data_IF_658282069972
#
_entry.id   IF_658282069972
#
_cell.length_a   1.000
_cell.length_b   1.000
_cell.length_c   1.000
_cell.angle_alpha   90.00
_cell.angle_beta   90.00
_cell.angle_gamma   90.00
#
_symmetry.space_group_name_H-M   'P 1'
#
loop_
_entity.id
_entity.type
_entity.pdbx_description
1 polymer ?
#
# COMPACT_ATOMS: atom_id res chain seq x y z
N UNK A 1 -31.53 32.34 24.86
CA UNK A 1 -30.72 32.04 24.63
C UNK A 1 -29.96 32.69 25.83
N UNK A 2 -28.79 31.67 26.21
CA UNK A 2 -28.02 31.52 27.25
C UNK A 2 -26.56 31.69 27.06
N UNK A 3 -26.37 33.33 27.27
CA UNK A 3 -24.94 33.48 27.09
C UNK A 3 -24.21 33.30 28.38
N UNK A 4 -22.94 32.30 28.74
CA UNK A 4 -22.00 32.05 29.79
C UNK A 4 -21.06 33.09 29.26
N UNK A 5 -20.76 33.82 30.18
CA UNK A 5 -19.42 34.76 29.85
C UNK A 5 -18.50 34.34 30.71
N UNK A 6 -17.58 34.17 30.56
CA UNK A 6 -16.10 33.49 31.51
C UNK A 6 -15.15 33.61 30.76
N UNK A 7 -14.10 34.14 31.39
CA UNK A 7 -12.54 34.73 30.99
C UNK A 7 -11.98 32.59 31.10
N UNK A 8 -11.45 32.34 30.10
CA UNK A 8 -10.61 31.35 29.59
C UNK A 8 -9.61 30.68 30.46
N UNK A 9 -10.41 30.12 31.55
CA UNK A 9 -9.13 29.20 32.43
C UNK A 9 -8.38 27.78 32.03
N UNK A 10 -7.28 27.19 31.45
CA UNK A 10 -7.49 25.73 31.31
C UNK A 10 -7.00 25.27 32.68
N UNK A 11 -7.55 24.11 32.74
CA UNK A 11 -7.30 23.07 34.05
C UNK A 11 -6.43 22.40 33.61
N UNK A 12 -5.21 21.86 34.39
CA UNK A 12 -4.50 21.01 34.35
C UNK A 12 -4.02 19.73 33.70
N UNK A 13 -4.74 19.35 32.81
CA UNK A 13 -5.38 18.11 32.25
C UNK A 13 -5.85 18.78 31.18
N UNK A 14 -5.36 19.91 30.66
CA UNK A 14 -5.91 20.31 29.22
C UNK A 14 -7.05 20.03 28.47
N UNK A 15 -8.14 19.85 29.15
CA UNK A 15 -9.58 20.00 28.83
C UNK A 15 -10.32 21.55 29.14
N UNK A 16 -10.68 22.44 27.88
CA UNK A 16 -11.49 23.18 27.87
C UNK A 16 -12.65 22.94 27.93
N UNK A 17 -13.69 24.18 28.76
CA UNK A 17 -14.93 24.34 28.96
C UNK A 17 -15.57 23.81 28.03
N UNK A 18 -15.27 24.35 26.79
CA UNK A 18 -15.79 23.95 25.51
C UNK A 18 -15.88 22.69 25.41
N UNK A 19 -15.13 21.47 25.67
CA UNK A 19 -15.14 20.29 25.29
C UNK A 19 -15.56 19.35 26.20
N UNK A 20 -15.80 19.91 28.04
CA UNK A 20 -16.49 19.38 29.01
C UNK A 20 -17.83 19.49 28.44
N UNK A 21 -18.33 21.00 28.45
CA UNK A 21 -20.22 21.23 27.61
C UNK A 21 -20.52 20.21 26.48
N UNK A 22 -19.18 19.73 25.65
CA UNK A 22 -19.78 18.92 24.27
C UNK A 22 -19.92 17.49 25.06
N UNK A 23 -18.85 17.20 25.72
CA UNK A 23 -19.45 15.68 26.11
C UNK A 23 -20.37 15.62 27.31
N UNK A 24 -20.67 16.42 28.10
CA UNK A 24 -21.87 16.81 28.58
C UNK A 24 -23.19 16.86 28.02
N UNK A 25 -23.22 17.38 27.02
CA UNK A 25 -24.75 17.22 25.49
C UNK A 25 -25.05 15.74 25.28
N UNK A 26 -23.48 15.03 24.76
CA UNK A 26 -23.75 14.32 24.54
C UNK A 26 -24.48 12.97 25.88
N UNK A 27 -24.10 13.38 26.87
CA UNK A 27 -25.17 12.28 27.68
C UNK A 27 -26.56 13.31 27.74
N UNK A 28 -27.19 14.21 27.63
CA UNK A 28 -28.02 14.57 27.20
C UNK A 28 -29.14 14.06 26.23
N UNK A 29 -28.54 13.63 25.42
CA UNK A 29 -28.74 12.97 24.27
C UNK A 29 -28.92 11.74 24.60
N UNK A 30 -28.87 11.00 25.70
CA UNK A 30 -28.50 9.36 26.24
C UNK A 30 -27.50 8.51 25.31
N UNK A 31 -26.69 9.47 24.85
CA UNK A 31 -25.11 8.57 24.90
C UNK A 31 -24.20 8.88 26.22
N UNK A 32 -24.21 7.69 27.35
CA UNK A 32 -23.19 7.71 27.88
C UNK A 32 -22.55 7.34 27.59
N UNK A 33 -20.96 7.90 28.59
CA UNK A 33 -19.86 6.66 28.58
C UNK A 33 -19.39 5.33 28.48
N UNK A 34 -20.56 4.82 29.43
CA UNK A 34 -20.94 3.42 29.47
C UNK A 34 -21.61 2.80 28.23
N UNK A 35 -22.21 3.77 27.40
CA UNK A 35 -22.97 3.23 26.26
C UNK A 35 -21.86 3.02 25.23
N UNK A 36 -21.04 4.46 25.34
CA UNK A 36 -19.84 4.35 24.16
C UNK A 36 -18.91 3.49 24.33
N UNK A 37 -18.58 3.30 25.81
CA UNK A 37 -17.68 2.07 25.92
C UNK A 37 -17.80 0.64 25.71
N UNK A 38 -19.86 0.77 25.77
CA UNK A 38 -20.03 -1.09 25.07
C UNK A 38 -20.18 -0.93 24.01
N UNK A 39 -20.56 0.10 23.09
CA UNK A 39 -20.40 0.51 21.72
C UNK A 39 -19.27 0.04 21.36
N UNK A 40 -18.08 0.40 21.93
CA UNK A 40 -16.57 0.43 21.82
C UNK A 40 -16.10 -1.35 21.93
N UNK A 41 -16.39 -1.75 22.90
CA UNK A 41 -16.68 -3.32 23.55
C UNK A 41 -17.65 -3.91 22.78
N UNK A 42 -18.88 -3.44 22.16
CA UNK A 42 -19.55 -4.15 21.75
C UNK A 42 -19.09 -4.39 20.00
N UNK A 43 -18.24 -3.64 19.51
CA UNK A 43 -17.77 -3.87 18.28
C UNK A 43 -17.60 -5.23 18.27
N UNK A 44 -17.71 -6.03 17.67
CA UNK A 44 -17.10 -7.36 17.43
C UNK A 44 -15.53 -7.48 17.19
N UNK A 45 -14.95 -8.22 18.41
CA UNK A 45 -13.61 -8.36 18.32
C UNK A 45 -13.06 -9.00 16.75
N UNK A 46 -14.02 -8.93 16.15
CA UNK A 46 -13.64 -8.86 14.36
C UNK A 46 -14.23 -7.70 13.70
N UNK A 47 -13.68 -6.58 13.79
CA UNK A 47 -13.44 -5.86 12.97
C UNK A 47 -12.93 -6.53 11.56
N UNK A 48 -13.49 -6.03 10.70
CA UNK A 48 -13.38 -6.12 9.50
C UNK A 48 -12.12 -5.87 8.72
N UNK A 49 -11.11 -7.05 8.36
CA UNK A 49 -9.45 -7.81 8.19
C UNK A 49 -9.21 -6.23 7.38
N UNK A 50 -9.52 -4.97 7.17
CA UNK A 50 -9.03 -4.50 6.03
C UNK A 50 -6.96 -4.28 5.89
N UNK A 51 -6.98 -5.10 4.51
CA UNK A 51 -5.65 -4.96 4.31
C UNK A 51 -5.68 -4.15 2.73
N UNK A 52 -4.43 -4.43 2.82
CA UNK A 52 -3.61 -3.77 1.28
C UNK A 52 -2.68 -4.08 0.45
N UNK A 53 -2.81 -4.88 -0.88
CA UNK A 53 -1.84 -4.77 -1.96
C UNK A 53 -1.33 -4.04 -2.46
N UNK A 54 -0.50 -3.19 -2.11
CA UNK A 54 0.39 -2.42 -3.10
C UNK A 54 1.21 -2.59 -4.55
N UNK A 55 0.69 -2.34 -5.49
CA UNK A 55 1.53 -3.55 -6.73
C UNK A 55 2.57 -2.11 -7.38
N UNK A 56 3.46 -1.98 -7.02
CA UNK A 56 4.23 -0.94 -7.35
C UNK A 56 5.25 -0.97 -8.40
N UNK A 57 4.47 -0.34 -9.50
CA UNK A 57 5.36 -0.19 -10.99
C UNK A 57 6.19 0.83 -11.10
N UNK A 58 7.18 0.23 -10.24
CA UNK A 58 8.56 1.41 -10.46
C UNK A 58 9.12 1.96 -11.57
N UNK A 59 9.44 3.11 -11.86
CA UNK A 59 9.86 3.50 -13.27
C UNK A 59 8.48 4.41 -13.42
N UNK A 60 7.50 4.11 -13.57
CA UNK A 60 6.18 4.50 -14.38
C UNK A 60 5.93 4.07 -15.53
N UNK A 61 4.36 3.51 -15.44
CA UNK A 61 3.63 2.83 -16.61
C UNK A 61 3.33 3.91 -17.01
N UNK A 62 3.10 3.40 -18.73
CA UNK A 62 2.34 4.46 -19.89
C UNK A 62 0.74 4.14 -19.48
N UNK A 63 0.54 5.39 -19.35
CA UNK A 63 -0.90 5.86 -19.64
C UNK A 63 -2.17 5.39 -20.67
N UNK A 64 -0.87 5.69 -21.90
CA UNK A 64 -1.44 5.69 -23.09
C UNK A 64 -1.45 4.45 -23.49
N UNK A 65 -0.29 3.46 -23.04
CA UNK A 65 -0.12 2.37 -23.97
C UNK A 65 -0.84 1.28 -22.39
N UNK A 66 -1.55 1.75 -21.62
CA UNK A 66 -2.70 1.12 -21.05
C UNK A 66 -4.38 1.48 -20.88
N UNK A 67 -4.33 2.00 -19.98
CA UNK A 67 -6.07 2.52 -19.65
C UNK A 67 -6.52 3.59 -20.10
N UNK A 68 -5.59 4.59 -20.53
CA UNK A 68 -5.97 5.78 -21.68
C UNK A 68 -5.42 5.85 -22.97
N UNK A 69 -6.01 4.83 -23.79
CA UNK A 69 -5.15 4.62 -25.11
C UNK A 69 -5.16 5.80 -26.04
N UNK A 70 -6.27 6.43 -25.86
CA UNK A 70 -6.96 7.74 -26.44
C UNK A 70 -6.85 7.61 -28.65
N UNK A 71 -7.43 6.22 -28.90
CA UNK A 71 -7.42 5.74 -30.20
C UNK A 71 -7.32 6.69 -31.64
N UNK A 72 -8.12 7.87 -31.23
CA UNK A 72 -8.22 8.76 -32.19
C UNK A 72 -7.04 9.84 -32.08
N UNK A 73 -6.22 9.48 -31.68
CA UNK A 73 -5.04 10.58 -31.51
C UNK A 73 -3.67 10.29 -32.26
N UNK A 74 -2.70 11.13 -33.32
CA UNK A 74 -2.00 10.80 -33.98
C UNK A 74 -1.15 9.98 -33.68
N UNK A 75 -0.73 9.26 -34.84
CA UNK A 75 0.16 7.79 -34.33
C UNK A 75 1.35 7.58 -33.63
N UNK A 76 1.94 9.29 -33.15
CA UNK A 76 2.87 9.44 -32.43
C UNK A 76 2.41 9.61 -31.02
N UNK A 77 1.26 9.62 -30.70
CA UNK A 77 0.74 9.89 -29.38
C UNK A 77 -0.04 8.35 -28.92
N UNK A 78 -1.01 8.26 -29.55
CA UNK A 78 -1.98 6.84 -29.46
C UNK A 78 -0.99 5.45 -28.86
N UNK A 79 0.30 5.62 -29.33
CA UNK A 79 1.35 4.13 -29.24
C UNK A 79 1.40 3.21 -30.14
N UNK A 80 1.79 2.07 -30.12
CA UNK A 80 1.93 1.19 -31.01
C UNK A 80 0.77 -0.09 -30.66
N UNK A 81 -0.24 0.24 -30.00
CA UNK A 81 -1.11 -1.16 -29.49
C UNK A 81 -2.77 -0.63 -29.98
N UNK A 82 -3.69 -2.05 -30.10
CA UNK A 82 -4.94 -1.82 -30.22
C UNK A 82 -5.56 -1.89 -28.68
N UNK A 83 -6.71 -2.02 -29.05
CA UNK A 83 -7.74 -1.61 -28.02
C UNK A 83 -8.57 -2.46 -27.91
N UNK A 84 -8.71 -3.33 -27.07
CA UNK A 84 -10.07 -4.09 -26.83
C UNK A 84 -11.12 -3.89 -25.54
N UNK A 85 -12.51 -4.10 -26.30
CA UNK A 85 -13.77 -3.70 -25.01
C UNK A 85 -13.71 -4.85 -24.09
N UNK A 86 -14.35 -4.22 -23.00
CA UNK A 86 -13.58 -4.55 -21.15
C UNK A 86 -15.64 -5.03 -20.78
N UNK A 87 -15.38 -5.81 -19.93
CA UNK A 87 -16.59 -6.04 -19.11
C UNK A 87 -17.25 -4.81 -18.40
N UNK A 88 -16.51 -3.23 -18.51
CA UNK A 88 -17.36 -2.13 -18.12
C UNK A 88 -17.63 -2.03 -19.62
N UNK A 89 -19.04 -1.42 -19.84
CA UNK A 89 -19.34 -1.04 -21.01
C UNK A 89 -18.95 0.83 -21.36
N UNK A 90 -18.72 0.74 -22.88
CA UNK A 90 -18.15 2.10 -23.34
C UNK A 90 -16.25 2.27 -22.78
N UNK A 91 -15.66 1.16 -21.96
CA UNK A 91 -14.40 0.85 -21.41
C UNK A 91 -14.05 0.72 -22.90
N UNK A 92 -12.30 1.39 -23.17
CA UNK A 92 -11.55 -0.19 -24.07
C UNK A 92 -10.40 0.12 -23.30
N UNK A 93 -9.59 -0.67 -22.87
CA UNK A 93 -7.35 -0.74 -22.77
C UNK A 93 -7.42 -1.55 -24.02
N UNK A 94 -5.78 -1.59 -23.24
CA UNK A 94 -4.66 -1.86 -24.45
C UNK A 94 -5.26 -3.52 -24.68
N UNK A 95 -4.57 -4.21 -25.83
CA UNK A 95 -5.05 -5.17 -26.47
C UNK A 95 -4.14 -6.52 -25.52
N UNK A 96 -2.88 -6.40 -24.85
CA UNK A 96 -1.85 -6.82 -24.07
C UNK A 96 -3.23 -7.39 -22.78
N UNK A 97 -4.03 -7.02 -22.52
CA UNK A 97 -4.91 -6.71 -21.26
C UNK A 97 -5.57 -7.61 -20.90
N UNK A 98 -5.89 -8.83 -21.80
CA UNK A 98 -6.56 -9.38 -21.61
C UNK A 98 -7.88 -9.93 -20.21
N UNK A 99 -6.99 -10.09 -19.27
CA UNK A 99 -7.61 -10.32 -17.54
C UNK A 99 -8.08 -9.41 -17.22
N UNK A 100 -7.37 -7.97 -17.24
CA UNK A 100 -8.26 -7.16 -17.04
C UNK A 100 -9.32 -6.30 -17.56
N UNK A 101 -9.24 -6.52 -18.97
CA UNK A 101 -11.11 -6.45 -19.51
C UNK A 101 -11.76 -7.15 -19.29
N UNK A 102 -11.44 -8.34 -18.78
CA UNK A 102 -12.96 -9.29 -18.23
C UNK A 102 -13.29 -8.80 -16.87
N UNK A 103 -12.39 -7.89 -15.52
CA UNK A 103 -12.68 -7.93 -14.10
C UNK A 103 -12.68 -6.48 -14.32
N UNK A 104 -12.79 -5.57 -15.16
CA UNK A 104 -13.37 -4.11 -15.01
C UNK A 104 -14.58 -3.53 -14.58
N UNK A 105 -15.65 -4.31 -14.39
CA UNK A 105 -16.43 -4.32 -14.16
C UNK A 105 -16.45 -4.53 -12.57
N UNK A 106 -15.71 -4.54 -11.95
CA UNK A 106 -14.55 -5.25 -10.43
C UNK A 106 -13.93 -3.61 -10.14
N UNK A 107 -13.56 -3.08 -10.66
CA UNK A 107 -12.15 -2.50 -11.02
C UNK A 107 -12.76 -0.71 -10.66
N UNK A 108 -12.01 0.24 -10.90
CA UNK A 108 -12.10 1.25 -11.04
C UNK A 108 -10.68 2.19 -11.45
N UNK A 109 -10.61 2.46 -12.53
CA UNK A 109 -9.72 3.35 -13.50
C UNK A 109 -9.62 4.65 -13.03
N UNK A 110 -8.35 5.82 -12.27
CA UNK A 110 -8.77 6.80 -12.29
C UNK A 110 -7.48 6.84 -13.30
N UNK A 111 -7.95 8.14 -13.91
CA UNK A 111 -7.28 8.25 -15.45
C UNK A 111 -6.52 9.86 -15.14
N UNK A 112 -6.85 10.98 -14.29
CA UNK A 112 -6.40 11.95 -13.80
C UNK A 112 -5.49 11.98 -12.44
N UNK A 113 -4.79 10.98 -12.36
CA UNK A 113 -3.69 11.13 -11.49
C UNK A 113 -2.78 12.17 -11.95
N UNK A 114 -2.36 13.03 -11.09
CA UNK A 114 -1.33 13.82 -11.50
C UNK A 114 -0.57 14.95 -10.17
N UNK A 115 0.51 14.94 -10.98
CA UNK A 115 1.37 16.31 -9.38
C UNK A 115 2.38 16.76 -10.79
N UNK A 116 3.47 17.41 -9.80
CA UNK A 116 4.53 18.38 -11.03
C UNK A 116 6.03 17.39 -10.92
N UNK A 117 6.20 16.93 -10.39
CA UNK A 117 7.98 16.18 -9.57
C UNK A 117 8.07 14.81 -10.87
N UNK A 118 8.34 15.13 -12.25
CA UNK A 118 9.35 14.18 -12.93
C UNK A 118 10.74 13.74 -12.64
N UNK A 119 11.29 13.67 -11.29
CA UNK A 119 12.40 13.08 -10.51
C UNK A 119 11.43 11.20 -9.44
N UNK A 120 12.26 10.92 -10.34
CA UNK A 120 11.90 9.62 -10.06
C UNK A 120 11.54 9.06 -8.10
N UNK A 121 12.67 9.75 -7.80
CA UNK A 121 12.67 9.48 -5.90
C UNK A 121 12.19 10.64 -5.53
N UNK A 122 11.83 11.70 -5.57
CA UNK A 122 10.82 12.55 -5.43
C UNK A 122 9.53 12.36 -5.61
N UNK A 123 9.36 11.63 -6.76
CA UNK A 123 7.91 11.43 -7.12
C UNK A 123 6.94 10.21 -6.26
N UNK A 124 8.05 9.12 -6.20
CA UNK A 124 8.16 7.37 -5.08
C UNK A 124 7.54 8.11 -3.60
N UNK A 125 9.02 8.89 -3.23
CA UNK A 125 8.36 9.68 -1.50
C UNK A 125 7.36 10.09 -1.72
N UNK A 126 7.05 11.32 -2.52
CA UNK A 126 5.70 11.57 -2.58
C UNK A 126 4.35 10.76 -2.26
N UNK A 127 4.40 9.98 -3.42
CA UNK A 127 3.27 8.66 -4.22
C UNK A 127 3.29 7.93 -2.10
N UNK A 128 4.35 7.55 -1.78
CA UNK A 128 4.48 6.38 -0.79
C UNK A 128 4.03 6.85 0.54
N UNK A 129 4.39 8.12 0.60
CA UNK A 129 4.59 8.59 2.13
C UNK A 129 3.22 10.09 2.36
N UNK A 130 3.23 10.63 1.37
CA UNK A 130 1.87 11.64 1.22
C UNK A 130 2.89 12.98 1.34
N UNK A 131 4.22 13.25 1.48
CA UNK A 131 5.18 14.05 1.60
C UNK A 131 6.35 14.25 0.49
N UNK A 132 6.85 15.55 0.32
CA UNK A 132 7.45 15.81 -0.98
C UNK A 132 8.80 15.59 0.11
N UNK A 133 10.26 15.25 0.07
CA UNK A 133 11.48 14.68 0.99
C UNK A 133 12.78 13.84 0.58
N UNK A 134 12.49 13.61 -0.83
CA UNK A 134 13.68 13.08 -1.39
C UNK A 134 13.84 14.14 -2.68
N UNK A 135 15.31 13.90 -3.05
CA UNK A 135 15.33 13.92 -4.58
C UNK A 135 16.37 12.65 -4.85
N UNK A 136 17.02 12.93 -6.67
CA UNK A 136 17.45 11.98 -7.29
C UNK A 136 19.28 12.16 -6.47
N UNK A 137 19.31 13.30 -5.59
CA UNK A 137 20.76 13.63 -5.01
C UNK A 137 20.89 13.24 -3.72
N UNK A 138 19.48 13.38 -2.71
CA UNK A 138 19.32 12.89 -1.42
C UNK A 138 17.77 12.05 -1.73
N UNK A 139 18.33 10.83 -1.87
CA UNK A 139 17.67 9.64 -1.25
C UNK A 139 16.83 8.84 -0.29
N UNK A 140 17.27 9.95 1.18
CA UNK A 140 16.69 9.36 2.30
C UNK A 140 15.29 9.40 2.19
N UNK A 141 14.67 8.52 2.74
CA UNK A 141 13.30 8.74 3.15
C UNK A 141 13.07 9.74 4.48
N UNK A 142 12.21 10.36 4.51
CA UNK A 142 12.33 11.80 5.24
C UNK A 142 10.95 11.86 6.00
N UNK A 143 10.21 10.45 5.73
CA UNK A 143 8.61 10.38 6.25
C UNK A 143 8.47 8.78 5.77
N UNK A 144 7.88 7.95 6.72
CA UNK A 144 7.56 6.84 6.68
C UNK A 144 6.48 6.41 5.72
N UNK A 145 6.58 5.71 5.09
CA UNK A 145 5.68 5.10 4.09
C UNK A 145 4.47 4.35 4.80
N UNK A 146 2.84 4.61 3.57
CA UNK A 146 1.71 4.31 4.17
C UNK A 146 1.70 2.69 5.14
N UNK A 147 2.69 1.63 4.14
CA UNK A 147 2.61 0.39 5.07
C UNK A 147 3.19 0.45 6.20
N UNK A 148 4.44 1.31 6.77
CA UNK A 148 5.43 1.44 8.00
C UNK A 148 3.98 2.01 8.85
N UNK A 149 3.34 3.67 8.46
CA UNK A 149 2.27 3.60 9.04
C UNK A 149 1.35 2.67 9.90
N UNK A 150 1.01 2.07 8.68
CA UNK A 150 -0.35 0.88 8.73
C UNK A 150 0.28 -0.38 9.56
N UNK A 151 1.78 -0.27 9.76
CA UNK A 151 2.15 -1.77 10.32
C UNK A 151 2.23 -0.62 12.06
N UNK A 152 2.21 0.72 12.62
CA UNK A 152 2.76 1.14 13.43
C UNK A 152 1.19 1.27 14.34
N UNK A 153 -0.06 1.91 13.59
CA UNK A 153 -1.10 2.01 14.40
C UNK A 153 -2.14 0.86 14.06
N UNK A 154 -1.80 -0.08 13.42
CA UNK A 154 -2.70 -1.39 13.41
C UNK A 154 -2.16 -2.69 13.39
N UNK A 155 -0.83 -2.74 13.21
CA UNK A 155 -0.09 -3.96 13.34
C UNK A 155 -0.55 -5.11 12.81
N UNK A 156 -0.36 -6.14 12.15
CA UNK A 156 -0.81 -7.45 12.07
C UNK A 156 -2.39 -7.98 12.37
N UNK A 157 -3.28 -8.77 11.88
CA UNK A 157 -4.29 -9.08 12.15
C UNK A 157 -4.35 -10.33 12.70
N UNK A 158 -3.33 -11.21 12.97
CA UNK A 158 -2.80 -11.97 12.98
C UNK A 158 -1.63 -12.22 13.96
N UNK A 159 -1.63 -12.65 14.80
CA UNK A 159 0.00 -13.04 15.26
C UNK A 159 0.75 -14.16 14.86
N UNK A 160 2.20 -13.66 14.82
CA UNK A 160 2.95 -14.58 14.20
C UNK A 160 3.57 -14.31 12.94
N UNK A 161 2.61 -13.60 12.28
CA UNK A 161 3.25 -13.04 11.22
C UNK A 161 3.29 -11.23 10.82
N UNK A 162 3.94 -10.74 9.89
CA UNK A 162 4.51 -9.68 9.89
C UNK A 162 3.02 -8.50 9.58
N UNK A 163 3.44 -7.29 9.90
CA UNK A 163 2.35 -6.82 9.81
C UNK A 163 2.47 -5.81 8.42
N UNK A 164 3.78 -5.75 7.84
CA UNK A 164 3.85 -5.19 6.82
C UNK A 164 5.05 -6.44 5.76
N UNK A 165 4.62 -6.52 4.49
CA UNK A 165 5.88 -7.20 4.09
C UNK A 165 6.11 -6.60 2.62
N UNK A 166 7.04 -5.98 2.35
CA UNK A 166 7.45 -5.75 0.94
C UNK A 166 8.52 -7.10 -0.14
N UNK A 167 7.91 -7.10 -0.79
CA UNK A 167 8.43 -8.05 -1.74
C UNK A 167 9.10 -7.32 -3.34
N UNK A 168 10.34 -7.91 -3.53
CA UNK A 168 10.85 -7.15 -4.26
C UNK A 168 11.67 -6.02 -4.45
N UNK A 169 11.96 -5.43 -2.65
CA UNK A 169 12.57 -4.22 -2.20
C UNK A 169 13.51 -3.93 -3.02
N UNK A 170 13.63 -2.08 -3.03
CA UNK A 170 14.63 -1.90 -4.39
C UNK A 170 13.68 -0.83 -5.60
N UNK A 171 14.79 -0.53 -6.55
CA UNK A 171 14.04 0.75 -7.60
C UNK A 171 13.76 1.57 -6.71
N UNK A 172 12.91 2.58 -7.52
CA UNK A 172 12.34 3.88 -6.47
C UNK A 172 11.56 4.22 -6.25
N UNK A 173 11.54 3.36 -4.85
CA UNK A 173 10.62 3.02 -3.91
C UNK A 173 11.00 3.22 -2.34
N UNK A 174 10.16 3.95 -1.69
CA UNK A 174 10.15 4.27 -0.09
C UNK A 174 9.47 3.67 0.60
N UNK A 175 9.59 2.32 1.06
CA UNK A 175 8.56 1.49 1.60
C UNK A 175 9.10 1.28 2.81
N UNK A 176 10.19 2.20 3.60
CA UNK A 176 10.52 1.92 5.11
C UNK A 176 9.83 3.20 6.32
N UNK A 177 10.09 2.95 7.09
CA UNK A 177 9.64 3.35 8.76
C UNK A 177 9.83 4.45 9.27
N UNK A 178 11.72 5.41 8.44
CA UNK A 178 11.96 6.31 8.44
C UNK A 178 11.75 6.52 10.30
N UNK A 179 11.19 7.68 10.71
CA UNK A 179 10.94 8.27 12.05
C UNK A 179 10.63 6.99 12.96
N UNK A 180 9.15 6.55 12.58
CA UNK A 180 9.53 5.54 13.15
C UNK A 180 9.84 4.13 14.11
N UNK A 181 11.04 4.07 13.36
CA UNK A 181 11.57 3.32 13.90
C UNK A 181 11.84 1.61 13.49
N UNK A 182 12.42 1.09 13.47
CA UNK A 182 13.19 -0.27 12.85
C UNK A 182 11.79 -1.30 12.54
N UNK A 183 11.17 -1.14 13.96
CA UNK A 183 10.19 -2.19 14.02
C UNK A 183 8.57 -2.01 12.95
N UNK A 184 8.77 -0.56 12.46
CA UNK A 184 7.60 -0.53 11.00
C UNK A 184 7.91 -0.80 9.98
N UNK A 185 9.55 -0.93 10.13
CA UNK A 185 10.17 -1.69 8.59
C UNK A 185 9.36 -2.76 8.12
N UNK A 186 8.91 -3.09 6.68
CA UNK A 186 8.80 -3.84 6.33
C UNK A 186 8.97 -5.20 6.38
N UNK A 187 8.95 -6.02 6.35
CA UNK A 187 9.89 -7.73 6.40
C UNK A 187 9.82 -7.45 4.76
N UNK A 188 11.21 -7.87 4.19
CA UNK A 188 11.67 -7.76 2.81
C UNK A 188 11.85 -8.88 1.97
N UNK A 189 11.63 -9.12 1.18
CA UNK A 189 11.38 -10.78 0.37
C UNK A 189 12.36 -9.94 -0.76
N UNK A 190 13.11 -10.65 -1.12
CA UNK A 190 14.05 -10.31 -2.48
C UNK A 190 14.51 -8.89 -2.46
N UNK A 191 15.61 -8.76 -3.83
CA UNK A 191 15.52 -7.26 -3.73
C UNK A 191 15.59 -7.09 -5.74
N UNK A 192 15.74 -6.00 -5.86
CA UNK A 192 15.43 -5.61 -7.39
C UNK A 192 17.06 -5.58 -7.84
N UNK A 193 16.89 -6.40 -9.17
CA UNK A 193 17.99 -6.38 -9.76
C UNK A 193 18.04 -5.28 -11.16
N UNK A 194 18.79 -4.36 -11.48
CA UNK A 194 18.56 -3.29 -12.80
C UNK A 194 19.13 -4.51 -14.00
N UNK A 195 18.61 -4.88 -14.73
CA UNK A 195 18.59 -5.44 -16.06
C UNK A 195 17.78 -7.20 -15.75
N UNK A 196 17.67 -7.31 -14.14
CA UNK A 196 17.10 -8.97 -14.75
C UNK A 196 15.80 -8.41 -14.91
N UNK A 197 14.84 -8.15 -15.83
CA UNK A 197 13.41 -7.78 -15.37
C UNK A 197 12.60 -9.30 -15.36
N UNK A 198 13.65 -10.85 -16.18
CA UNK A 198 12.54 -11.45 -16.83
C UNK A 198 12.62 -12.49 -14.76
N UNK A 199 13.72 -11.93 -13.66
CA UNK A 199 13.96 -13.04 -13.32
C UNK A 199 14.04 -12.53 -11.75
N UNK A 200 13.31 -11.47 -11.17
CA UNK A 200 12.55 -11.27 -10.04
C UNK A 200 11.53 -12.32 -9.26
N UNK A 201 11.91 -13.25 -8.90
CA UNK A 201 11.83 -13.98 -8.09
C UNK A 201 11.84 -13.84 -6.69
N UNK A 202 10.45 -13.92 -5.97
CA UNK A 202 10.95 -13.32 -4.16
C UNK A 202 12.13 -14.64 -3.93
N UNK A 203 13.41 -14.18 -3.33
CA UNK A 203 14.22 -14.89 -2.68
C UNK A 203 13.92 -15.00 -1.07
N UNK A 204 13.19 -14.99 -0.92
CA UNK A 204 12.16 -15.32 0.35
C UNK A 204 11.41 -16.39 0.07
N UNK A 205 12.50 -17.71 -0.35
CA UNK A 205 11.73 -18.65 0.07
C UNK A 205 11.51 -19.46 1.33
N UNK A 206 10.65 -19.97 1.27
CA UNK A 206 9.96 -20.69 2.88
C UNK A 206 11.08 -21.03 3.60
N UNK A 207 12.33 -21.16 3.12
CA UNK A 207 13.86 -21.41 3.36
C UNK A 207 14.37 -20.77 4.62
N UNK A 208 13.94 -18.94 4.10
CA UNK A 208 14.69 -18.13 4.63
C UNK A 208 14.11 -17.85 6.29
N UNK A 209 12.75 -18.74 6.77
CA UNK A 209 11.82 -18.52 7.29
C UNK A 209 12.32 -19.98 8.29
N UNK A 210 13.24 -20.98 8.10
CA UNK A 210 13.73 -21.83 8.18
C UNK A 210 14.73 -21.59 9.33
N UNK A 211 14.46 -22.38 10.85
CA UNK A 211 15.10 -22.40 12.09
C UNK A 211 16.84 -22.58 11.41
N UNK A 212 17.95 -22.02 11.91
CA UNK A 212 18.78 -22.87 11.52
C UNK A 212 19.27 -24.03 12.35
N UNK A 213 20.11 -24.82 11.96
CA UNK A 213 20.28 -26.71 12.73
C UNK A 213 20.50 -26.32 13.82
N UNK A 214 19.90 -27.01 14.60
CA UNK A 214 20.17 -26.78 15.93
C UNK A 214 19.48 -25.59 16.91
N UNK A 215 18.68 -25.25 16.46
CA UNK A 215 17.97 -24.06 17.08
C UNK A 215 16.63 -24.55 17.25
N UNK A 216 15.97 -24.96 17.74
CA UNK A 216 14.58 -25.25 18.29
C UNK A 216 13.77 -24.15 18.91
N UNK A 217 12.69 -24.22 18.71
CA UNK A 217 11.56 -23.16 19.12
C UNK A 217 11.52 -23.25 20.84
N UNK A 218 11.92 -24.02 21.05
CA UNK A 218 11.94 -24.17 22.94
C UNK A 218 13.36 -23.83 23.23
N UNK A 219 14.22 -23.97 22.83
CA UNK A 219 15.75 -23.12 22.26
C UNK A 219 15.35 -21.65 22.30
N UNK A 220 15.10 -21.07 21.53
CA UNK A 220 14.78 -19.94 21.57
C UNK A 220 13.73 -19.27 22.51
N UNK A 221 12.84 -19.89 22.76
CA UNK A 221 12.05 -19.24 24.18
C UNK A 221 12.21 -19.15 25.07
N UNK A 222 13.44 -20.53 25.32
CA UNK A 222 14.59 -20.01 26.36
C UNK A 222 15.16 -19.00 26.44
N UNK A 223 16.07 -18.58 25.49
CA UNK A 223 16.57 -17.85 25.23
C UNK A 223 16.41 -16.37 25.64
N UNK A 224 14.94 -16.20 25.15
CA UNK A 224 14.04 -14.98 24.98
C UNK A 224 13.89 -14.87 26.60
N UNK A 225 13.62 -16.24 27.59
CA UNK A 225 13.14 -15.62 28.45
C UNK A 225 14.06 -15.38 29.73
N UNK A 226 15.56 -16.35 29.32
CA UNK A 226 16.44 -15.89 29.96
C UNK A 226 17.11 -14.21 29.97
N UNK A 227 16.50 -13.93 28.56
CA UNK A 227 16.63 -12.49 27.98
C UNK A 227 15.73 -11.53 28.76
N UNK A 228 14.71 -11.90 29.25
CA UNK A 228 13.91 -11.03 29.49
C UNK A 228 14.49 -10.82 31.53
N UNK A 229 14.62 -12.11 31.69
CA UNK A 229 14.84 -11.94 33.41
C UNK A 229 16.57 -11.22 33.40
N UNK A 230 17.42 -11.15 32.67
CA UNK A 230 18.48 -10.30 32.41
C UNK A 230 18.42 -8.62 32.58
N UNK A 231 17.33 -8.15 31.27
CA UNK A 231 16.48 -6.95 31.42
C UNK A 231 15.55 -6.49 32.65
N UNK A 232 14.99 -7.69 33.05
CA UNK A 232 14.21 -7.25 34.46
C UNK A 232 15.26 -6.97 35.53
N UNK A 233 16.35 -6.90 35.68
CA UNK A 233 17.73 -6.89 36.69
C UNK A 233 17.95 -5.67 36.10
N UNK A 234 18.07 -4.90 34.99
CA UNK A 234 18.59 -3.96 34.60
C UNK A 234 17.36 -2.62 34.27
N UNK A 235 15.87 -3.42 34.40
CA UNK A 235 14.80 -2.21 34.29
C UNK A 235 14.87 -1.09 34.95
N UNK A 236 15.38 -1.54 36.47
CA UNK A 236 15.60 -0.28 37.39
C UNK A 236 16.32 0.86 37.48
N UNK A 237 16.91 0.65 35.68
CA UNK A 237 17.88 2.16 35.60
C UNK A 237 17.28 2.54 34.10
N UNK A 238 16.24 1.81 33.62
CA UNK A 238 15.56 2.36 32.09
C UNK A 238 14.27 3.70 32.23
N UNK A 239 14.90 4.47 32.63
CA UNK A 239 13.82 5.42 32.34
C UNK A 239 13.36 6.47 31.15
N UNK A 240 13.87 5.77 30.15
CA UNK A 240 13.48 6.02 28.56
C UNK A 240 12.35 4.67 28.15
N UNK A 241 11.81 4.14 28.66
CA UNK A 241 11.34 3.20 27.57
C UNK A 241 11.61 2.41 26.88
N UNK A 242 12.62 2.54 26.11
CA UNK A 242 13.49 1.89 24.94
C UNK A 242 13.60 0.61 25.05
N UNK A 243 13.76 -0.14 26.43
CA UNK A 243 14.00 -1.48 26.57
C UNK A 243 12.47 -2.19 26.46
N UNK A 244 11.27 -1.48 27.05
CA UNK A 244 9.99 -2.22 26.62
C UNK A 244 9.70 -2.14 25.06
N UNK A 245 10.15 -0.96 24.27
CA UNK A 245 9.88 -1.54 23.29
C UNK A 245 11.03 -2.45 22.18
N UNK A 246 12.21 -2.66 22.97
CA UNK A 246 13.02 -3.43 21.99
C UNK A 246 12.13 -4.83 22.50
N UNK A 247 11.82 -5.68 23.77
CA UNK A 247 11.31 -6.45 24.14
C UNK A 247 9.84 -6.92 23.45
N UNK A 248 9.33 -6.02 23.14
CA UNK A 248 8.25 -5.99 22.53
C UNK A 248 8.37 -6.69 20.78
N UNK A 249 9.10 -6.16 20.54
CA UNK A 249 9.74 -6.17 18.54
C UNK A 249 10.65 -7.80 18.63
N UNK A 250 11.65 -7.74 19.71
CA UNK A 250 11.83 -9.40 20.02
C UNK A 250 10.57 -10.48 20.07
N UNK A 251 9.69 -10.18 20.91
CA UNK A 251 8.70 -11.08 20.92
C UNK A 251 7.89 -11.42 19.72
N UNK A 252 7.04 -10.15 19.23
CA UNK A 252 7.24 -10.20 17.50
C UNK A 252 7.84 -11.24 16.83
N UNK A 253 9.08 -10.65 16.70
CA UNK A 253 10.10 -11.82 15.58
C UNK A 253 10.20 -12.77 15.81
N UNK A 254 10.40 -13.14 17.42
CA UNK A 254 9.98 -14.87 18.06
C UNK A 254 8.76 -15.03 17.29
N UNK A 255 7.80 -14.62 17.60
CA UNK A 255 6.14 -15.31 17.31
C UNK A 255 6.33 -15.21 15.30
N UNK A 256 7.03 -14.62 15.12
CA UNK A 256 6.75 -14.70 13.31
C UNK A 256 7.74 -16.48 12.89
N UNK A 257 9.04 -16.23 13.93
CA UNK A 257 9.68 -17.75 13.29
C UNK A 257 9.03 -18.65 13.82
N UNK A 258 8.89 -18.75 15.02
CA UNK A 258 8.49 -19.85 15.88
C UNK A 258 6.99 -20.49 15.30
N UNK A 259 5.59 -19.31 15.00
CA UNK A 259 4.10 -19.80 14.90
C UNK A 259 4.40 -21.11 13.42
N UNK A 260 5.40 -20.61 13.01
CA UNK A 260 4.73 -21.19 10.85
C UNK A 260 4.11 -20.80 10.47
N UNK A 261 2.93 -20.09 11.08
CA UNK A 261 2.17 -19.01 9.65
C UNK A 261 2.87 -18.42 8.74
N UNK A 262 3.71 -17.57 9.29
CA UNK A 262 4.63 -17.01 8.04
C UNK A 262 4.72 -17.53 7.37
N UNK A 263 6.12 -18.56 7.62
CA UNK A 263 6.14 -19.67 6.63
C UNK A 263 5.56 -20.24 5.79
N UNK A 264 4.28 -20.45 6.24
CA UNK A 264 2.95 -21.73 5.16
C UNK A 264 3.08 -20.21 4.65
N UNK A 265 2.52 -18.89 4.66
CA UNK A 265 2.25 -18.11 4.02
C UNK A 265 3.11 -17.67 2.60
N UNK A 266 4.44 -17.84 3.41
CA UNK A 266 5.29 -17.38 1.97
C UNK A 266 5.29 -18.89 1.40
N UNK A 267 4.93 -19.95 1.23
CA UNK A 267 5.20 -20.99 0.67
C UNK A 267 4.08 -21.13 -0.24
N UNK A 268 4.37 -21.00 -1.61
CA UNK A 268 3.43 -21.20 -2.56
C UNK A 268 3.14 -22.68 -3.36
N UNK A 269 4.08 -23.56 -2.71
CA UNK A 269 4.30 -24.78 -3.17
C UNK A 269 2.78 -25.63 -2.29
N UNK A 270 2.20 -25.27 -0.95
CA UNK A 270 1.45 -25.24 -0.39
C UNK A 270 0.13 -25.37 -1.75
N UNK A 271 -0.44 -24.42 -2.17
CA UNK A 271 -1.42 -24.45 -3.62
C UNK A 271 -1.28 -25.42 -4.03
N UNK A 272 -2.60 -25.77 -4.31
CA UNK A 272 -3.31 -26.79 -5.39
C UNK A 272 -2.41 -26.23 -6.95
N UNK A 273 -1.97 -27.28 -8.02
CA UNK A 273 -1.68 -27.00 -8.87
C UNK A 273 -2.21 -25.79 -9.89
N UNK A 274 -3.78 -26.30 -10.26
CA UNK A 274 -4.00 -25.53 -10.79
C UNK A 274 -4.40 -24.27 -10.31
N UNK A 275 -3.84 -23.46 -9.08
CA UNK A 275 -4.28 -22.48 -8.59
C UNK A 275 -2.82 -21.97 -9.14
N UNK A 276 -1.68 -22.29 -8.80
CA UNK A 276 -0.21 -22.18 -9.46
C UNK A 276 -0.13 -21.58 -10.68
N UNK A 277 -0.97 -22.83 -11.85
CA UNK A 277 -1.14 -22.55 -13.07
C UNK A 277 -1.75 -21.43 -13.44
N UNK A 278 -2.64 -21.42 -12.71
CA UNK A 278 -3.71 -19.96 -13.61
C UNK A 278 -2.99 -18.71 -12.79
N UNK A 279 -1.84 -18.28 -11.77
CA UNK A 279 -1.15 -17.17 -11.35
C UNK A 279 -0.29 -16.83 -12.58
N UNK A 280 0.70 -17.88 -13.13
CA UNK A 280 1.93 -18.34 -13.59
C UNK A 280 3.09 -18.07 -13.33
N UNK A 281 4.00 -18.00 -13.47
CA UNK A 281 5.63 -17.87 -13.11
C UNK A 281 5.51 -16.61 -12.47
N UNK A 282 6.85 -15.95 -11.81
CA UNK A 282 7.29 -14.50 -11.88
C UNK A 282 6.29 -13.59 -11.18
N UNK A 283 5.90 -12.59 -11.65
CA UNK A 283 4.94 -11.99 -11.09
C UNK A 283 3.74 -12.73 -10.42
N UNK A 284 3.22 -12.79 -11.17
CA UNK A 284 2.13 -14.14 -10.97
C UNK A 284 2.36 -15.02 -9.93
N UNK A 285 3.70 -15.33 -9.54
CA UNK A 285 3.73 -16.28 -8.29
C UNK A 285 3.94 -15.20 -7.04
N UNK A 286 4.30 -14.32 -7.35
CA UNK A 286 4.43 -13.41 -6.42
C UNK A 286 2.64 -12.75 -5.45
N UNK A 287 1.96 -12.45 -6.83
CA UNK A 287 0.75 -12.03 -6.50
C UNK A 287 -0.41 -13.06 -5.69
N UNK A 288 0.28 -14.70 -6.26
CA UNK A 288 -0.30 -15.30 -5.50
C UNK A 288 0.53 -15.62 -3.79
N UNK A 289 1.32 -15.30 -3.94
CA UNK A 289 2.31 -14.91 -2.19
C UNK A 289 1.60 -13.79 -1.83
N UNK A 290 1.40 -12.80 -2.11
CA UNK A 290 0.68 -11.56 -1.70
C UNK A 290 -0.54 -12.09 -1.28
N UNK A 291 -1.61 -12.95 -2.07
CA UNK A 291 -2.94 -13.58 -1.53
C UNK A 291 -2.41 -14.32 -0.01
N UNK A 292 -1.79 -15.12 -0.46
CA UNK A 292 -2.01 -15.75 0.89
C UNK A 292 -1.12 -15.21 2.18
N UNK A 293 -0.45 -14.37 2.02
CA UNK A 293 0.23 -13.50 3.02
C UNK A 293 -1.10 -12.57 3.89
N UNK A 294 -2.14 -12.27 2.86
CA UNK A 294 -3.29 -11.04 3.41
C UNK A 294 -4.10 -12.67 3.76
N UNK A 295 -4.55 -13.60 3.22
CA UNK A 295 -5.04 -14.73 4.00
C UNK A 295 -4.52 -15.06 5.69
N UNK A 296 -3.52 -15.10 5.10
CA UNK A 296 -2.35 -15.39 6.77
C UNK A 296 -2.52 -14.09 8.00
N UNK A 297 -3.06 -13.13 7.41
CA UNK A 297 -3.78 -11.66 8.59
C UNK A 297 -2.25 -10.95 8.31
N UNK A 298 -1.51 -10.88 7.40
CA UNK A 298 -0.68 -9.69 7.00
C UNK A 298 -1.41 -8.11 6.50
N UNK A 299 -1.34 -7.31 7.06
CA UNK A 299 -2.46 -6.62 6.59
C UNK A 299 -1.43 -5.12 5.57
N UNK A 300 -0.54 -5.04 5.29
CA UNK A 300 -0.15 -4.42 3.88
C UNK A 300 0.68 -5.24 3.58
N UNK A 301 0.74 -5.06 2.01
CA UNK A 301 1.41 -5.86 1.32
C UNK A 301 1.91 -5.22 0.19
N UNK A 302 3.40 -4.44 -0.28
CA UNK A 302 4.10 -4.13 -1.14
C UNK A 302 4.52 -5.13 -2.40
N UNK A 303 3.79 -5.22 -3.46
CA UNK A 303 4.45 -5.85 -4.75
C UNK A 303 5.61 -4.74 -5.78
N UNK A 304 6.52 -5.07 -5.65
CA UNK A 304 7.03 -3.98 -6.68
C UNK A 304 7.09 -5.17 -8.01
N UNK A 305 6.96 -5.11 -9.21
CA UNK A 305 6.77 -5.02 -10.23
C UNK A 305 7.63 -4.54 -11.16
N UNK A 306 8.34 -5.49 -11.92
CA UNK A 306 9.24 -4.68 -13.22
C UNK A 306 9.97 -3.29 -12.99
N UNK A 307 10.45 -2.90 -14.39
CA UNK A 307 11.00 -1.19 -13.92
C UNK A 307 10.60 -0.76 -15.70
N UNK A 308 9.87 -0.14 -15.33
CA UNK A 308 8.47 0.16 -16.09
C UNK A 308 9.43 2.03 -16.81
N UNK A 309 10.48 2.44 -16.71
CA UNK A 309 11.29 3.44 -17.28
C UNK A 309 11.80 3.20 -18.67
N UNK A 310 10.54 3.45 -19.65
CA UNK A 310 11.13 2.56 -20.83
C UNK A 310 11.37 3.76 -22.24
N UNK A 311 12.48 4.57 -21.47
CA UNK A 311 12.87 5.90 -22.46
C UNK A 311 12.85 5.13 -24.05
N UNK A 312 13.28 4.17 -24.01
CA UNK A 312 13.83 3.55 -25.71
C UNK A 312 12.62 2.29 -26.09
N UNK A 313 12.48 1.86 -27.23
CA UNK A 313 11.69 1.06 -28.05
C UNK A 313 10.55 0.91 -27.31
N UNK A 314 9.45 1.31 -26.70
CA UNK A 314 8.48 1.03 -25.55
C UNK A 314 7.92 -0.29 -25.95
N UNK A 315 7.92 -0.56 -27.49
CA UNK A 315 7.09 -1.69 -27.66
C UNK A 315 7.26 -2.80 -26.95
N UNK A 316 9.26 -3.13 -27.35
CA UNK A 316 9.80 -3.75 -26.90
C UNK A 316 9.70 -4.46 -25.51
N UNK A 317 10.07 -3.10 -25.09
CA UNK A 317 9.31 -3.64 -23.39
C UNK A 317 8.07 -3.73 -22.86
N UNK A 318 7.45 -3.72 -23.33
CA UNK A 318 6.04 -3.51 -22.98
C UNK A 318 5.34 -5.15 -23.25
N UNK A 319 5.58 -5.10 -24.75
CA UNK A 319 5.20 -6.73 -25.03
C UNK A 319 5.64 -7.93 -24.81
N UNK A 320 6.31 -7.75 -23.64
CA UNK A 320 7.40 -8.30 -22.48
C UNK A 320 6.50 -8.22 -21.14
N UNK A 321 5.94 -6.63 -20.42
CA UNK A 321 5.82 -6.25 -19.01
C UNK A 321 3.63 -6.89 -19.45
N UNK A 322 3.63 -6.12 -20.49
CA UNK A 322 1.90 -6.11 -20.44
C UNK A 322 1.50 -7.34 -19.81
N UNK A 323 1.82 -8.21 -20.28
CA UNK A 323 1.20 -9.63 -20.73
C UNK A 323 1.13 -10.19 -19.19
N UNK A 324 2.16 -10.29 -18.69
CA UNK A 324 2.63 -10.75 -17.50
C UNK A 324 1.87 -9.77 -16.06
N UNK A 325 2.21 -8.48 -16.44
CA UNK A 325 1.21 -7.96 -15.46
C UNK A 325 -0.41 -8.31 -15.52
N UNK A 326 -0.68 -7.72 -16.74
CA UNK A 326 -1.96 -8.25 -16.92
C UNK A 326 -2.56 -9.78 -15.89
N UNK A 327 -1.62 -10.96 -16.10
CA UNK A 327 -2.08 -11.99 -15.77
C UNK A 327 -2.02 -12.38 -14.29
N UNK A 328 -1.16 -11.23 -13.43
CA UNK A 328 -0.55 -11.50 -12.05
C UNK A 328 -1.62 -10.82 -11.73
N UNK A 329 -1.98 -9.52 -11.91
CA UNK A 329 -3.09 -8.51 -11.12
C UNK A 329 -4.43 -8.92 -11.48
N UNK A 330 -4.64 -9.38 -12.68
CA UNK A 330 -5.96 -9.82 -12.88
C UNK A 330 -6.42 -10.89 -12.49
N UNK A 331 -5.50 -12.19 -12.11
CA UNK A 331 -5.79 -12.99 -11.70
C UNK A 331 -5.93 -13.20 -10.02
N UNK A 332 -4.96 -12.37 -9.70
CA UNK A 332 -5.23 -11.93 -7.68
C UNK A 332 -6.66 -11.12 -7.69
N UNK A 333 -7.21 -10.74 -8.23
CA UNK A 333 -8.19 -9.43 -8.06
C UNK A 333 -9.61 -10.74 -8.40
N UNK A 334 -9.79 -11.60 -9.61
CA UNK A 334 -10.14 -12.59 -9.50
C UNK A 334 -10.39 -13.52 -8.43
N UNK A 335 -8.94 -13.86 -7.80
CA UNK A 335 -9.30 -14.94 -6.56
C UNK A 335 -9.19 -14.22 -5.41
N UNK A 336 -9.34 -13.44 -5.18
CA UNK A 336 -9.58 -12.38 -3.74
C UNK A 336 -10.64 -12.38 -3.72
N UNK A 337 -11.78 -12.14 -5.53
CA UNK A 337 -13.18 -11.94 -5.27
C UNK A 337 -13.73 -13.20 -4.95
N UNK A 338 -13.11 -14.43 -5.43
CA UNK A 338 -14.10 -16.02 -5.32
C UNK A 338 -13.49 -16.21 -3.94
N UNK A 339 -12.82 -15.46 -3.74
CA UNK A 339 -12.34 -16.26 -1.71
C UNK A 339 -13.06 -15.29 -0.73
N UNK A 340 -14.25 -14.23 -1.47
CA UNK A 340 -14.77 -13.48 -0.30
C UNK A 340 -13.71 -12.41 0.15
N UNK A 341 -12.43 -12.17 -0.25
CA UNK A 341 -11.63 -11.13 0.73
C UNK A 341 -11.25 -9.99 0.07
N UNK A 342 -11.73 -9.70 -1.30
CA UNK A 342 -11.45 -8.29 -1.97
C UNK A 342 -12.22 -7.32 -1.61
N UNK A 343 -13.28 -7.13 -0.64
CA UNK A 343 -14.23 -6.14 -0.20
C UNK A 343 -13.41 -5.78 0.93
N UNK A 344 -12.57 -6.56 1.83
CA UNK A 344 -11.68 -6.00 2.34
C UNK A 344 -10.21 -5.86 2.37
N UNK A 345 -10.15 -6.07 0.91
CA UNK A 345 -8.94 -5.92 0.63
C UNK A 345 -8.45 -5.25 -0.46
N UNK A 346 -7.84 -3.48 -0.42
CA UNK A 346 -7.83 -2.95 -1.37
C UNK A 346 -6.60 -3.50 -2.40
N UNK A 347 -6.43 -3.27 -3.43
CA UNK A 347 -5.77 -3.73 -3.90
C UNK A 347 -5.44 -2.34 -5.35
N UNK A 348 -4.50 -2.22 -5.12
CA UNK A 348 -3.86 -0.60 -5.93
C UNK A 348 -2.64 -1.18 -6.92
N UNK A 349 -2.45 -0.37 -8.01
CA UNK A 349 -1.82 -0.53 -8.87
C UNK A 349 -1.03 0.87 -9.37
N UNK A 350 -0.18 1.39 -9.25
CA UNK A 350 0.80 2.52 -9.72
C UNK A 350 1.89 2.34 -9.77
N UNK A 351 2.39 3.54 -10.29
CA UNK A 351 3.90 3.88 -10.77
C UNK A 351 3.78 5.41 -9.76
N UNK A 352 5.18 5.58 -10.00
CA UNK A 352 5.12 7.24 -9.19
C UNK A 352 4.56 8.73 -10.39
N UNK A 353 4.60 7.85 -11.62
CA UNK A 353 4.05 9.22 -12.69
C UNK A 353 3.56 8.28 -13.63
N UNK A 354 3.10 8.87 -14.87
CA UNK A 354 3.46 8.49 -15.99
C UNK A 354 4.16 8.75 -17.44
N UNK A 355 4.26 8.73 -18.24
CA UNK A 355 4.85 8.76 -19.90
C UNK A 355 4.21 9.97 -20.38
N UNK A 356 5.15 10.12 -21.45
CA UNK A 356 5.00 11.58 -22.65
C UNK A 356 4.29 11.14 -23.10
N UNK A 357 3.22 12.01 -23.18
CA UNK A 357 2.00 11.50 -24.47
C UNK A 357 2.46 11.32 -25.87
N UNK A 358 3.67 12.24 -26.33
CA UNK A 358 4.16 12.00 -27.16
C UNK A 358 5.79 10.89 -27.26
N UNK A 359 5.86 10.06 -28.36
CA UNK A 359 6.59 8.44 -28.65
C UNK A 359 8.12 9.81 -28.84
N UNK A 360 9.28 9.54 -27.80
CA UNK A 360 10.26 10.40 -28.20
C UNK A 360 11.13 9.49 -29.63
N UNK A 361 12.32 10.36 -30.43
CA UNK A 361 13.25 9.52 -30.74
C UNK A 361 13.59 8.30 -30.96
N UNK A 362 14.00 7.34 -29.68
CA UNK A 362 14.24 6.78 -29.75
C UNK A 362 13.11 5.81 -29.30
N UNK A 363 11.95 5.58 -30.07
CA UNK A 363 10.66 5.01 -29.53
C UNK A 363 10.14 4.68 -28.38
N UNK A 364 10.67 5.21 -27.58
CA UNK A 364 10.30 5.27 -26.20
C UNK A 364 9.51 6.45 -25.41
N UNK A 365 9.03 6.57 -24.22
CA UNK A 365 8.41 7.68 -23.48
C UNK A 365 9.15 8.21 -22.46
N UNK A 366 9.12 9.54 -22.07
CA UNK A 366 9.92 10.23 -21.39
C UNK A 366 9.09 10.11 -20.00
N UNK A 367 9.48 10.68 -18.87
CA UNK A 367 8.76 10.48 -17.49
C UNK A 367 7.72 11.88 -18.12
N UNK A 368 6.43 11.76 -17.08
CA UNK A 368 5.16 12.27 -17.67
C UNK A 368 4.38 12.91 -15.92
N UNK A 369 4.82 13.55 -15.42
CA UNK A 369 3.97 13.80 -14.30
C UNK A 369 2.54 14.10 -13.99
N UNK A 370 2.61 14.57 -15.17
CA UNK A 370 1.16 15.57 -15.13
C UNK A 370 -0.75 14.51 -15.98
N UNK A 371 0.24 13.54 -15.98
CA UNK A 371 -1.06 12.71 -16.23
C UNK A 371 -0.67 11.34 -15.61
N UNK A 372 -1.30 9.92 -15.43
CA UNK A 372 -1.22 8.77 -14.85
C UNK A 372 -2.56 8.44 -14.83
N UNK A 373 -3.04 6.74 -15.38
CA UNK A 373 -3.68 5.57 -14.84
C UNK A 373 -3.21 5.36 -13.58
N UNK A 374 -4.68 5.11 -12.79
CA UNK A 374 -4.37 3.97 -11.20
C UNK A 374 -5.58 3.25 -11.12
N UNK A 375 -5.37 1.86 -11.12
CA UNK A 375 -5.87 0.91 -11.00
C UNK A 375 -6.58 0.65 -9.53
N UNK A 376 -7.20 0.48 -9.48
CA UNK A 376 -8.41 -0.11 -7.79
C UNK A 376 -9.06 -1.24 -8.11
N UNK A 377 -9.20 -2.12 -6.95
CA UNK A 377 -10.52 -3.03 -6.72
C UNK A 377 -10.70 -3.22 -5.58
N UNK A 378 -11.35 -3.89 -5.22
CA UNK A 378 -11.66 -3.78 -3.64
C UNK A 378 -11.48 -2.65 -3.04
N UNK A 379 -11.29 -2.83 -1.26
CA UNK A 379 -11.50 -1.73 -0.40
C UNK A 379 -12.44 -1.40 0.36
N UNK A 380 -13.36 -2.24 0.22
CA UNK A 380 -15.36 -1.73 0.39
C UNK A 380 -16.25 -0.31 -0.43
N UNK A 381 -14.92 -0.12 -1.27
CA UNK A 381 -15.26 1.21 -2.50
C UNK A 381 -16.12 0.83 -3.16
N UNK A 382 -16.77 1.18 -4.15
CA UNK A 382 -17.49 1.13 -5.23
C UNK A 382 -16.60 1.19 -6.51
N UNK A 383 -16.86 0.11 -7.46
CA UNK A 383 -16.24 -0.08 -8.53
C UNK A 383 -16.75 -0.25 -10.25
N UNK A 384 -16.17 -0.73 -10.84
CA UNK A 384 -17.18 -0.57 -12.32
C UNK A 384 -17.35 0.82 -12.98
N UNK A 385 -16.21 1.53 -12.69
CA UNK A 385 -16.08 2.85 -13.43
C UNK A 385 -14.72 3.54 -13.44
N UNK A 386 -14.55 4.42 -14.44
CA UNK A 386 -13.76 5.40 -14.92
C UNK A 386 -13.86 6.71 -13.65
N UNK A 387 -12.75 6.87 -13.17
CA UNK A 387 -12.51 8.24 -12.59
C UNK A 387 -12.01 9.65 -12.81
N UNK A 388 -12.12 10.36 -13.78
CA UNK A 388 -11.86 11.39 -14.15
C UNK A 388 -11.05 11.50 -15.87
N UNK A 389 -10.93 12.46 -16.23
CA UNK A 389 -10.66 12.30 -17.65
C UNK A 389 -9.01 12.82 -17.77
N UNK A 390 -8.52 12.92 -19.08
CA UNK A 390 -7.37 13.35 -19.63
C UNK A 390 -7.95 14.22 -20.97
N UNK A 391 -7.34 15.00 -21.49
CA UNK A 391 -7.29 15.44 -22.22
C UNK A 391 -7.02 14.67 -23.86
N UNK A 392 -7.39 14.87 -25.09
CA UNK A 392 -7.30 14.21 -26.54
C UNK A 392 -6.03 13.45 -26.49
N UNK A 393 -4.87 13.99 -26.22
CA UNK A 393 -3.76 13.26 -26.12
C UNK A 393 -3.23 12.67 -24.82
N UNK A 394 -4.35 12.76 -23.30
CA UNK A 394 -3.36 12.56 -22.31
C UNK A 394 -2.41 13.10 -21.40
N UNK A 395 -2.47 14.36 -21.78
CA UNK A 395 -1.26 15.10 -21.73
C UNK A 395 -1.39 15.45 -20.09
N UNK A 396 -3.00 15.78 -19.72
CA UNK A 396 -3.27 16.63 -18.66
C UNK A 396 -4.93 16.62 -18.37
N UNK A 397 -5.27 15.89 -16.82
CA UNK A 397 -6.14 15.98 -16.87
C UNK A 397 -7.47 17.00 -16.81
N UNK A 398 -8.69 16.77 -17.39
CA UNK A 398 -9.40 17.80 -17.65
C UNK A 398 -10.88 17.68 -16.64
N UNK A 399 -11.00 16.85 -16.12
CA UNK A 399 -11.92 16.22 -15.08
C UNK A 399 -11.28 15.53 -13.73
N UNK A 400 -11.54 16.15 -12.77
CA UNK A 400 -11.39 15.89 -11.51
C UNK A 400 -9.99 14.81 -11.09
N UNK A 401 -9.20 16.04 -11.28
CA UNK A 401 -7.10 15.97 -11.01
C UNK A 401 -7.48 15.20 -9.59
N UNK A 402 -6.77 14.27 -9.53
CA UNK A 402 -6.31 13.51 -8.30
C UNK A 402 -5.01 13.33 -8.30
N UNK A 403 -5.02 13.94 -6.81
CA UNK A 403 -3.41 14.19 -6.36
C UNK A 403 -2.55 12.93 -5.71
N UNK A 404 -1.00 12.87 -5.48
CA UNK A 404 -0.64 11.75 -4.60
C UNK A 404 -1.36 11.87 -2.82
N UNK A 405 -1.79 13.19 -2.43
CA UNK A 405 -2.66 13.40 -1.09
C UNK A 405 -3.96 12.53 -0.94
N UNK A 406 -4.20 12.73 -2.29
CA UNK A 406 -5.78 11.68 -2.50
C UNK A 406 -5.44 10.15 -3.11
N UNK A 407 -4.36 10.02 -3.13
CA UNK A 407 -4.17 8.52 -3.58
C UNK A 407 -3.71 7.94 -2.44
N UNK A 408 -3.15 8.77 -1.37
CA UNK A 408 -2.69 8.26 0.42
C UNK A 408 -4.27 8.11 1.12
N UNK A 409 -4.58 9.26 0.84
CA UNK A 409 -6.32 9.20 1.39
C UNK A 409 -7.07 7.89 1.24
N UNK A 410 -7.16 7.46 -0.11
CA UNK A 410 -7.75 6.24 -0.46
C UNK A 410 -6.72 5.37 0.42
N UNK A 411 -5.82 5.04 -0.15
CA UNK A 411 -4.81 4.08 1.35
C UNK A 411 -5.29 4.01 2.95
N UNK A 412 -5.51 5.34 3.32
CA UNK A 412 -5.58 5.68 4.87
C UNK A 412 -7.20 4.99 4.92
N UNK A 413 -7.87 5.10 4.06
CA UNK A 413 -9.52 5.21 4.72
C UNK A 413 -9.75 3.38 4.40
N UNK A 414 -9.08 2.85 3.11
CA UNK A 414 -9.19 1.55 3.18
C UNK A 414 -8.76 0.60 4.19
N UNK A 415 -7.76 0.85 5.15
CA UNK A 415 -7.46 0.73 6.06
C UNK A 415 -7.62 1.16 7.61
N UNK A 416 -8.74 1.65 7.00
CA UNK A 416 -9.86 2.29 8.37
C UNK A 416 -8.92 3.58 9.56
N UNK A 417 -7.88 3.58 8.71
CA UNK A 417 -7.03 4.74 9.35
C UNK A 417 -7.61 6.52 8.78
N UNK A 418 -7.84 7.37 9.84
CA UNK A 418 -8.36 9.35 9.46
C UNK A 418 -7.06 9.79 9.42
N UNK A 419 -6.38 10.06 8.04
CA UNK A 419 -5.21 10.86 7.76
C UNK A 419 -5.16 12.19 8.70
N UNK A 420 -6.42 12.70 9.22
CA UNK A 420 -6.56 14.00 9.26
C UNK A 420 -7.19 14.31 10.63
N UNK A 421 -7.39 12.83 11.22
CA UNK A 421 -7.29 12.82 12.84
C UNK A 421 -6.07 12.09 13.76
N UNK A 422 -5.62 11.25 13.02
CA UNK A 422 -4.61 10.18 13.62
C UNK A 422 -2.89 11.45 13.65
N UNK A 423 -2.33 10.73 14.42
CA UNK A 423 -1.02 11.79 14.61
C UNK A 423 0.11 10.46 14.89
N UNK A 424 1.32 10.37 14.10
CA UNK A 424 1.93 9.73 14.72
C UNK A 424 3.49 10.75 14.89
N UNK A 425 4.37 9.83 16.17
CA UNK A 425 5.44 10.72 16.82
C UNK A 425 6.68 10.44 16.01
N UNK A 426 7.58 11.54 16.00
CA UNK A 426 9.27 11.28 15.36
C UNK A 426 9.76 10.76 16.70
N UNK A 427 11.29 10.82 16.48
CA UNK A 427 12.16 10.42 17.42
C UNK A 427 12.38 11.61 18.59
N UNK A 428 11.83 12.73 18.37
CA UNK A 428 11.63 14.15 19.51
C UNK A 428 10.67 13.75 20.53
N UNK A 429 9.31 12.73 19.90
CA UNK A 429 8.05 12.98 20.46
C UNK A 429 7.54 13.89 19.73
N UNK A 430 7.49 14.30 18.79
CA UNK A 430 6.82 15.52 17.91
C UNK A 430 5.46 14.75 17.17
N UNK A 431 4.74 15.15 17.36
CA UNK A 431 3.09 14.94 16.38
C UNK A 431 3.26 15.20 15.13
N UNK A 432 2.96 14.23 14.34
CA UNK A 432 3.29 14.36 12.86
C UNK A 432 1.79 13.96 12.40
N UNK A 433 1.52 14.90 11.64
CA UNK A 433 -0.16 14.69 10.42
C UNK A 433 0.29 13.50 9.75
N UNK A 434 -0.47 12.35 9.13
CA UNK A 434 -0.15 11.51 8.36
C UNK A 434 -0.29 12.16 6.61
N UNK A 435 -1.17 13.00 6.87
CA UNK A 435 -1.40 13.65 5.56
C UNK A 435 -1.32 15.48 5.69
N UNK A 436 -0.98 15.86 4.95
CA UNK A 436 -1.61 17.65 4.46
C UNK A 436 -2.60 17.63 3.09
N UNK A 437 -3.65 17.81 3.28
CA UNK A 437 -5.01 17.30 2.58
C UNK A 437 -4.94 16.20 2.01
N UNK A 438 -5.67 16.09 1.20
CA UNK A 438 -6.05 14.74 0.15
C UNK A 438 -7.53 14.48 0.55
N UNK A 439 -8.44 13.94 -0.32
CA UNK A 439 -9.64 13.18 -0.02
C UNK A 439 -9.95 12.06 -0.82
N UNK A 440 -10.81 11.01 -0.39
CA UNK A 440 -10.99 9.97 -1.33
C UNK A 440 -12.25 10.65 -2.04
N UNK A 441 -11.70 9.81 -3.49
CA UNK A 441 -13.00 10.94 -4.79
C UNK A 441 -13.87 10.16 -4.06
N UNK A 442 -15.39 11.10 -4.43
CA UNK A 442 -16.45 10.31 -3.95
C UNK A 442 -17.35 9.36 -4.63
N UNK A 443 -16.57 9.54 -6.25
CA UNK A 443 -17.37 8.18 -6.74
C UNK A 443 -17.18 7.19 -6.25
N UNK A 444 -15.90 7.30 -5.28
CA UNK A 444 -15.65 5.59 -4.26
C UNK A 444 -16.23 5.32 -3.51
N UNK A 445 -16.68 6.34 -3.17
CA UNK A 445 -17.37 6.38 -1.83
C UNK A 445 -19.02 6.15 -2.09
#
# INVERSE_FOLDING_TARGET
MLTVSGSSRRFCDGFSRRQFIAAGSLGAFGLSLPELLRAESARPAGGRKRSVILVWQHGGPSQLDTFDMKPDSPREYRGPYGSIPTSLPGLRICDKMPFHARIMDRTSVIRSFTHNNGDHWAAAHWLLTGYLGATGSDRKARNPSMGAISAHLRGSHEKGVPAYVNMNDGGFGFHGASYLGVACNPFRTGSYSYGNEAGMLPTARASSLKLLNGLTTEKISARVSLMKRLDALRSDIDRSGAFHGMDSMLQEAVDIVTSGKARAAFDVSLEDKQTRERYGPGWGEQALMARRLIEAGVRFVTLNTGYWDDHGNIKKALDNKLPRHDRALGVLIEDLSQRGLLDDTLVISAGEFGRTPKINDKAGRDHWPQAQSILLAGGGYRHGQVIGATNGKAEHPTERPVTPADFCAIVYHALGIDPHQEVVKDFSGRPNFLLQGGVVPPELL
#
